data_IF_503221722600
#
_entry.id   IF_503221722600
#
_cell.length_a   1.000
_cell.length_b   1.000
_cell.length_c   1.000
_cell.angle_alpha   90.00
_cell.angle_beta   90.00
_cell.angle_gamma   90.00
#
_symmetry.space_group_name_H-M   'P 1'
#
loop_
_entity.id
_entity.type
_entity.pdbx_description
1 polymer ?
#
# COMPACT_ATOMS: atom_id res chain seq x y z
N UNK A 1 16.30 7.62 -18.80
CA UNK A 1 17.35 8.23 -17.38
C UNK A 1 17.98 6.86 -16.83
N UNK A 2 19.16 6.81 -16.30
CA UNK A 2 20.10 5.74 -16.07
C UNK A 2 19.82 5.61 -14.71
N UNK A 3 19.71 4.46 -14.52
CA UNK A 3 19.21 3.46 -13.15
C UNK A 3 19.99 4.07 -12.54
N UNK A 4 19.85 4.38 -10.82
CA UNK A 4 21.39 4.66 -9.84
C UNK A 4 21.92 2.84 -9.80
N UNK A 5 23.13 2.36 -10.39
CA UNK A 5 23.77 1.23 -9.93
C UNK A 5 24.02 1.03 -8.33
N UNK A 6 23.31 -0.22 -8.30
CA UNK A 6 24.04 -0.78 -6.79
C UNK A 6 23.36 -1.76 -6.50
N UNK A 7 21.84 -1.55 -6.90
CA UNK A 7 20.55 -2.42 -5.20
C UNK A 7 20.21 -3.89 -6.36
N UNK A 8 21.14 -4.59 -7.54
CA UNK A 8 20.48 -5.77 -7.85
C UNK A 8 19.50 -6.86 -7.81
N UNK A 9 18.47 -5.53 -7.71
CA UNK A 9 17.01 -5.81 -7.21
C UNK A 9 16.32 -4.70 -9.05
N UNK A 10 14.87 -5.22 -9.09
CA UNK A 10 14.40 -4.37 -9.96
C UNK A 10 14.54 -3.51 -9.81
N UNK A 11 14.06 -2.21 -11.22
CA UNK A 11 14.03 -1.11 -11.22
C UNK A 11 13.05 -0.52 -12.09
N UNK A 12 11.81 0.09 -11.84
CA UNK A 12 10.93 0.31 -12.38
C UNK A 12 10.38 1.60 -13.16
N UNK A 13 10.74 1.50 -14.50
CA UNK A 13 10.46 2.62 -15.25
C UNK A 13 9.18 2.61 -16.69
N UNK A 14 8.48 3.50 -16.57
CA UNK A 14 7.39 3.66 -17.86
C UNK A 14 7.54 4.50 -18.47
N UNK A 15 7.14 4.45 -19.77
CA UNK A 15 6.71 5.30 -20.53
C UNK A 15 5.41 6.38 -20.06
N UNK A 16 5.77 7.93 -20.36
CA UNK A 16 4.75 9.20 -19.94
C UNK A 16 3.26 8.79 -20.27
N UNK A 17 3.22 7.94 -20.95
CA UNK A 17 1.81 7.44 -21.96
C UNK A 17 1.11 6.66 -21.02
N UNK A 18 1.80 5.60 -20.09
CA UNK A 18 1.10 4.89 -19.32
C UNK A 18 0.66 5.51 -18.41
N UNK A 19 0.38 6.16 -17.97
CA UNK A 19 -0.40 7.62 -17.18
C UNK A 19 -1.66 7.36 -17.59
N UNK A 20 -2.15 7.44 -19.02
CA UNK A 20 -3.34 6.92 -19.13
C UNK A 20 -4.01 5.96 -19.05
N UNK A 21 -3.16 4.65 -18.33
CA UNK A 21 -3.82 3.65 -18.04
C UNK A 21 -5.28 4.15 -16.73
N UNK A 22 -4.01 5.07 -15.92
CA UNK A 22 -4.92 5.55 -14.66
C UNK A 22 -6.06 6.50 -15.05
N UNK A 23 -5.66 7.09 -15.67
CA UNK A 23 -7.22 7.91 -16.19
C UNK A 23 -8.38 7.27 -16.80
N UNK A 24 -7.92 6.45 -17.34
CA UNK A 24 -9.08 5.12 -18.17
C UNK A 24 -9.66 4.46 -17.25
N UNK A 25 -8.81 4.14 -16.09
CA UNK A 25 -9.24 3.54 -14.76
C UNK A 25 -10.07 4.43 -14.08
N UNK A 26 -10.28 5.53 -14.18
CA UNK A 26 -10.85 6.21 -13.55
C UNK A 26 -10.60 6.64 -12.18
N UNK A 27 -9.34 6.31 -11.88
CA UNK A 27 -8.10 6.85 -10.49
C UNK A 27 -8.02 8.38 -10.61
N UNK A 28 -8.33 8.55 -9.35
CA UNK A 28 -7.84 9.64 -8.94
C UNK A 28 -6.86 10.44 -7.96
N UNK A 29 -6.01 9.12 -7.43
CA UNK A 29 -4.97 9.39 -6.27
C UNK A 29 -4.35 8.08 -6.28
N UNK A 30 -2.71 8.35 -6.79
CA UNK A 30 -1.84 7.34 -6.32
C UNK A 30 -0.47 7.78 -5.52
N UNK A 31 -0.56 6.55 -4.93
CA UNK A 31 0.54 6.40 -4.00
C UNK A 31 1.57 6.59 -4.38
N UNK A 32 3.11 7.48 -4.18
CA UNK A 32 3.98 6.92 -4.69
C UNK A 32 5.49 6.69 -3.45
N UNK A 33 4.98 6.25 -2.20
CA UNK A 33 5.58 6.68 -1.31
C UNK A 33 5.88 4.39 -1.09
N UNK A 34 6.56 3.80 -1.86
CA UNK A 34 7.25 2.51 -2.03
C UNK A 34 8.64 2.38 -2.04
N UNK A 35 8.99 1.15 -2.20
CA UNK A 35 10.65 0.79 -2.38
C UNK A 35 11.17 1.15 -3.42
N UNK A 36 10.74 1.62 -4.31
CA UNK A 36 11.10 1.79 -5.90
C UNK A 36 10.81 3.26 -5.93
N UNK A 37 10.37 4.27 -5.34
CA UNK A 37 10.45 5.50 -5.25
C UNK A 37 11.35 6.31 -5.57
N UNK A 38 12.60 5.52 -5.67
CA UNK A 38 13.89 6.44 -6.21
C UNK A 38 15.09 5.22 -7.36
N UNK A 39 13.71 4.74 -7.54
CA UNK A 39 14.90 3.43 -8.46
C UNK A 39 15.82 4.46 -9.39
N UNK A 40 15.03 5.60 -9.96
CA UNK A 40 15.52 6.64 -10.58
C UNK A 40 16.20 7.75 -9.85
N UNK A 41 16.47 7.52 -8.95
CA UNK A 41 16.31 9.24 -7.98
C UNK A 41 15.68 9.96 -7.99
N UNK A 42 15.68 11.07 -6.91
CA UNK A 42 14.77 12.58 -6.88
C UNK A 42 13.74 12.55 -8.52
N UNK A 43 15.28 13.49 -9.47
CA UNK A 43 14.46 13.09 -10.84
C UNK A 43 13.11 12.09 -11.34
N UNK A 44 13.82 10.83 -11.65
CA UNK A 44 12.69 10.24 -11.65
C UNK A 44 11.41 10.29 -10.71
N UNK A 45 11.50 10.22 -9.54
CA UNK A 45 10.17 10.75 -8.36
C UNK A 45 9.62 11.87 -9.19
N UNK A 46 10.18 13.24 -9.55
CA UNK A 46 9.63 14.44 -9.80
C UNK A 46 9.23 14.43 -10.98
N UNK A 47 9.69 13.98 -11.89
CA UNK A 47 9.25 13.22 -13.41
C UNK A 47 8.08 12.62 -13.92
N UNK A 48 7.63 11.28 -12.48
CA UNK A 48 6.38 10.96 -12.35
C UNK A 48 5.22 11.77 -11.94
N UNK A 49 5.97 12.59 -11.24
CA UNK A 49 4.62 13.72 -10.39
C UNK A 49 4.22 14.19 -11.41
N UNK A 50 5.02 15.14 -12.52
CA UNK A 50 5.07 15.66 -13.05
C UNK A 50 3.92 15.49 -14.45
N UNK A 51 4.39 13.60 -14.73
CA UNK A 51 3.43 13.43 -15.65
C UNK A 51 1.81 12.70 -15.37
N UNK A 52 2.00 12.70 -13.77
CA UNK A 52 0.59 12.80 -13.34
C UNK A 52 -0.40 13.48 -13.24
N UNK A 53 0.60 14.83 -12.48
CA UNK A 53 -0.06 15.84 -12.88
C UNK A 53 -0.45 16.70 -14.21
N UNK A 54 0.00 16.45 -14.73
CA UNK A 54 -0.21 16.79 -16.09
C UNK A 54 -1.55 15.86 -16.83
N UNK A 55 -1.53 14.54 -16.07
CA UNK A 55 -2.57 13.60 -16.50
C UNK A 55 -4.39 13.68 -15.60
N UNK A 56 -4.10 14.47 -14.96
CA UNK A 56 -5.00 15.01 -13.81
C UNK A 56 -5.25 13.78 -12.84
N UNK A 57 -4.12 13.29 -12.36
CA UNK A 57 -3.91 12.31 -11.64
C UNK A 57 -2.78 12.27 -10.04
N UNK A 58 -3.70 12.96 -8.82
CA UNK A 58 -3.02 12.98 -7.88
C UNK A 58 -2.21 12.20 -7.28
N UNK A 59 -1.17 12.54 -6.91
CA UNK A 59 -0.08 11.75 -5.78
C UNK A 59 0.58 12.12 -4.98
N UNK A 60 0.84 11.52 -3.95
CA UNK A 60 1.86 11.92 -2.90
C UNK A 60 3.17 11.17 -3.00
N UNK A 61 4.82 11.59 -2.57
CA UNK A 61 5.50 10.56 -2.02
C UNK A 61 6.18 10.51 -0.35
N UNK A 62 6.90 9.99 -0.50
CA UNK A 62 6.92 9.56 0.81
C UNK A 62 7.12 10.65 1.87
N UNK A 63 6.47 10.51 2.73
CA UNK A 63 5.92 11.41 4.22
C UNK A 63 5.46 13.03 3.50
N UNK A 64 4.23 12.79 2.58
CA UNK A 64 4.12 13.67 1.71
C UNK A 64 2.63 13.75 2.15
N UNK A 65 1.84 14.63 2.16
CA UNK A 65 0.26 14.88 2.38
C UNK A 65 -0.39 15.35 1.29
N UNK A 66 -1.65 15.40 0.94
CA UNK A 66 -2.75 15.59 0.25
C UNK A 66 -3.61 15.75 0.18
N UNK A 67 -4.68 16.74 -0.38
CA UNK A 67 -6.03 17.08 -0.11
C UNK A 67 -6.69 17.37 -1.35
N UNK A 68 -7.53 16.18 -1.24
CA UNK A 68 -8.62 15.45 -2.04
C UNK A 68 -9.94 16.07 -1.83
N UNK A 69 -10.37 17.00 -3.15
CA UNK A 69 -11.57 17.34 -2.81
C UNK A 69 -12.91 16.98 -3.54
N UNK A 70 -13.97 16.19 -3.48
CA UNK A 70 -14.49 15.39 -4.56
C UNK A 70 -15.77 16.43 -4.99
N UNK A 71 -16.40 16.49 -6.21
CA UNK A 71 -17.66 17.03 -6.35
C UNK A 71 -18.73 17.12 -5.56
N UNK A 72 -18.89 15.91 -4.79
CA UNK A 72 -20.22 15.82 -4.15
C UNK A 72 -19.53 16.33 -2.96
N UNK A 73 -18.82 17.27 -2.44
CA UNK A 73 -18.05 18.00 -1.28
C UNK A 73 -17.12 17.22 0.02
N UNK A 74 -17.14 16.16 -0.56
CA UNK A 74 -16.42 15.46 0.52
C UNK A 74 -14.86 16.06 0.14
N UNK A 75 -14.35 16.16 1.44
CA UNK A 75 -12.69 16.16 1.30
C UNK A 75 -11.75 15.40 2.12
N UNK A 76 -11.04 14.99 1.46
CA UNK A 76 -10.39 13.99 1.86
C UNK A 76 -8.59 14.67 2.12
N UNK A 77 -7.99 13.65 3.25
CA UNK A 77 -6.76 14.03 3.58
C UNK A 77 -5.94 13.06 3.47
N UNK A 78 -4.76 12.69 2.78
CA UNK A 78 -3.99 11.58 2.38
C UNK A 78 -2.74 11.16 2.39
N UNK A 79 -2.32 11.11 3.53
CA UNK A 79 -0.33 11.08 3.98
C UNK A 79 0.14 9.68 3.62
N UNK A 80 1.08 9.73 2.59
CA UNK A 80 1.71 8.42 2.20
C UNK A 80 2.91 8.42 2.86
N UNK A 81 3.32 7.08 3.50
CA UNK A 81 4.81 6.74 4.27
C UNK A 81 4.31 5.41 3.68
N UNK A 82 5.91 4.97 4.50
CA UNK A 82 6.72 3.34 3.76
C UNK A 82 7.18 3.49 5.38
N UNK A 83 7.55 2.02 5.45
CA UNK A 83 8.26 1.38 6.61
C UNK A 83 9.29 1.99 7.32
N UNK A 84 10.26 2.91 6.46
CA UNK A 84 11.05 3.45 6.95
C UNK A 84 10.95 4.90 7.85
N UNK A 85 9.72 5.06 7.70
CA UNK A 85 8.87 6.20 8.51
C UNK A 85 8.59 6.01 9.94
N UNK A 86 9.13 6.30 10.86
CA UNK A 86 8.90 5.85 11.99
C UNK A 86 7.29 6.65 13.03
N UNK A 87 6.72 5.81 14.11
CA UNK A 87 5.65 6.04 14.48
C UNK A 87 5.52 7.31 14.59
N UNK A 88 6.19 8.20 15.27
CA UNK A 88 6.07 9.76 15.59
C UNK A 88 6.27 10.63 13.96
N UNK A 89 6.92 10.20 13.28
CA UNK A 89 6.45 11.10 11.97
C UNK A 89 5.06 11.03 11.35
N UNK A 90 5.13 9.47 11.04
CA UNK A 90 3.48 9.21 11.03
C UNK A 90 2.75 9.53 11.99
N UNK A 91 2.10 9.71 13.15
CA UNK A 91 1.32 10.12 13.67
C UNK A 91 1.38 11.94 13.54
N UNK A 92 2.56 12.81 13.13
CA UNK A 92 2.53 14.06 13.00
C UNK A 92 1.97 14.22 11.56
N UNK A 93 2.16 13.47 10.26
CA UNK A 93 1.58 13.59 9.31
C UNK A 93 0.54 13.57 9.31
N UNK A 94 -0.43 12.57 9.84
CA UNK A 94 -1.61 12.47 9.99
C UNK A 94 -2.59 13.36 11.18
N UNK A 95 -1.77 13.59 12.05
CA UNK A 95 -2.57 14.66 13.03
C UNK A 95 -2.65 16.04 12.21
N UNK A 96 -1.72 16.49 11.45
CA UNK A 96 -1.72 17.56 11.10
C UNK A 96 -2.32 17.94 9.86
N UNK A 97 -3.22 16.99 8.67
CA UNK A 97 -4.79 16.70 8.52
C UNK A 97 -5.56 16.72 9.47
N UNK A 98 -6.00 15.62 10.27
CA UNK A 98 -6.84 15.30 11.34
C UNK A 98 -7.41 16.51 11.75
N UNK A 99 -6.34 17.56 11.96
CA UNK A 99 -6.74 19.10 13.17
C UNK A 99 -7.13 20.33 12.21
N UNK A 100 -7.36 19.85 10.23
CA UNK A 100 -8.25 20.82 9.89
C UNK A 100 -9.48 20.91 9.91
N UNK A 101 -9.94 21.75 10.03
CA UNK A 101 -11.22 22.11 10.17
C UNK A 101 -12.16 21.74 8.04
N UNK A 102 -11.24 21.70 7.85
CA UNK A 102 -11.60 21.73 6.28
C UNK A 102 -11.41 20.35 5.80
N UNK A 103 -11.35 19.26 6.65
CA UNK A 103 -11.11 17.62 5.92
C UNK A 103 -11.98 16.87 6.78
N UNK A 104 -12.56 16.34 5.95
CA UNK A 104 -13.79 15.51 6.36
C UNK A 104 -13.57 14.02 6.80
N UNK A 105 -12.53 13.60 6.51
CA UNK A 105 -12.07 12.24 5.91
C UNK A 105 -10.72 12.20 5.71
N UNK A 106 -9.48 11.47 6.71
CA UNK A 106 -8.21 10.96 6.60
C UNK A 106 -7.53 9.92 6.28
N UNK A 107 -7.27 9.51 5.48
CA UNK A 107 -6.87 7.98 4.99
C UNK A 107 -5.03 8.45 4.92
N UNK A 108 -4.30 7.21 5.86
CA UNK A 108 -2.65 6.88 5.32
C UNK A 108 -2.48 6.05 5.03
N UNK A 109 -1.65 6.26 3.54
CA UNK A 109 -1.08 5.25 2.92
C UNK A 109 0.52 4.54 3.43
N UNK A 110 0.23 3.07 3.69
CA UNK A 110 1.64 2.60 3.90
C UNK A 110 1.92 1.55 3.00
N UNK A 111 3.32 2.05 2.79
CA UNK A 111 4.15 0.32 2.19
C UNK A 111 5.15 -0.09 2.88
N UNK A 112 4.13 -0.77 2.98
CA UNK A 112 4.97 -2.35 4.42
C UNK A 112 5.15 -3.87 4.45
N UNK A 113 5.18 -4.54 5.54
CA UNK A 113 5.23 -5.53 5.55
C UNK A 113 6.14 -6.54 4.87
N UNK A 114 6.21 -7.96 5.23
CA UNK A 114 7.03 -9.01 4.35
C UNK A 114 6.75 -9.69 3.02
N UNK A 115 6.95 -9.21 1.89
CA UNK A 115 6.79 -9.87 0.59
C UNK A 115 6.03 -11.04 0.81
N UNK A 116 4.99 -12.11 0.01
CA UNK A 116 4.17 -12.96 0.07
C UNK A 116 4.08 -13.35 1.25
N UNK A 117 3.93 -13.00 2.64
CA UNK A 117 3.80 -13.46 3.32
C UNK A 117 1.89 -12.52 4.13
N UNK A 118 1.19 -13.74 4.09
CA UNK A 118 -0.21 -13.69 4.22
C UNK A 118 0.04 -13.28 5.90
N UNK A 119 0.51 -13.00 6.80
CA UNK A 119 0.69 -12.43 8.41
C UNK A 119 0.84 -11.11 8.01
N UNK A 120 0.09 -10.75 9.13
CA UNK A 120 0.58 -9.00 9.48
C UNK A 120 1.77 -9.35 10.64
N UNK A 121 2.54 -8.48 10.72
CA UNK A 121 3.56 -8.25 11.23
C UNK A 121 3.27 -6.80 12.20
N UNK A 122 4.26 -7.34 13.42
CA UNK A 122 4.29 -6.13 13.94
C UNK A 122 4.67 -4.78 13.69
N UNK A 123 5.39 -4.85 12.72
CA UNK A 123 5.77 -3.65 11.89
C UNK A 123 4.82 -3.01 11.23
N UNK A 124 3.54 -3.53 11.20
CA UNK A 124 2.80 -3.07 10.31
C UNK A 124 1.21 -2.83 11.73
N UNK A 125 1.10 -3.74 12.46
CA UNK A 125 -0.02 -3.81 13.26
C UNK A 125 0.13 -2.00 14.38
N UNK A 126 1.60 -1.84 14.33
CA UNK A 126 1.68 -0.73 15.30
C UNK A 126 1.84 0.30 14.88
N UNK A 127 2.50 0.89 13.58
CA UNK A 127 2.20 2.35 12.66
C UNK A 127 0.60 1.97 12.68
N UNK A 128 0.29 1.49 11.98
CA UNK A 128 -1.34 1.42 11.48
C UNK A 128 -2.12 1.41 12.45
N UNK A 129 -1.73 1.34 14.07
CA UNK A 129 -2.66 1.67 15.16
C UNK A 129 -2.26 2.86 15.65
N UNK A 130 -1.08 3.25 15.22
CA UNK A 130 -0.52 5.04 15.88
C UNK A 130 -1.01 6.02 14.66
N UNK A 131 -1.53 5.49 13.33
CA UNK A 131 -2.14 6.32 12.48
C UNK A 131 -3.65 6.52 12.65
N UNK A 132 -4.51 5.38 13.08
CA UNK A 132 -5.94 5.27 13.74
C UNK A 132 -5.86 6.26 14.67
N UNK A 133 -4.90 5.97 15.78
CA UNK A 133 -5.31 6.95 17.09
C UNK A 133 -4.69 8.03 17.01
N UNK A 134 -3.72 8.75 16.29
CA UNK A 134 -3.30 10.10 15.48
C UNK A 134 -4.22 10.61 14.49
N UNK A 135 -5.79 10.13 14.17
CA UNK A 135 -6.96 10.69 13.37
C UNK A 135 -7.22 10.02 12.39
N UNK A 136 -6.68 9.40 12.13
CA UNK A 136 -7.00 8.28 10.53
C UNK A 136 -8.01 7.64 10.73
N UNK A 137 -8.66 7.74 9.69
CA UNK A 137 -10.24 6.89 9.57
C UNK A 137 -10.23 5.59 9.28
N UNK A 138 -8.79 6.04 7.92
CA UNK A 138 -8.91 4.37 7.09
C UNK A 138 -7.48 4.38 6.74
N UNK A 139 -6.36 3.18 7.01
CA UNK A 139 -5.22 2.78 6.32
C UNK A 139 -5.18 1.90 5.90
N UNK A 140 -4.68 2.26 4.39
CA UNK A 140 -4.34 1.42 3.45
C UNK A 140 -2.48 0.95 3.60
N UNK A 141 -2.81 -0.36 3.06
CA UNK A 141 -1.53 -0.99 3.50
C UNK A 141 -0.99 -1.65 2.28
N UNK A 142 0.35 -1.82 1.39
CA UNK A 142 0.66 -2.20 0.31
C UNK A 142 2.35 -2.72 0.42
N UNK A 143 2.66 -3.83 -0.23
CA UNK A 143 4.30 -4.14 -0.41
C UNK A 143 4.21 -6.13 -0.27
N UNK A 144 2.96 -6.36 0.44
CA UNK A 144 3.27 -8.15 1.04
C UNK A 144 2.97 -8.59 -0.88
N UNK A 145 2.35 -7.90 -1.59
CA UNK A 145 2.17 -8.73 -3.12
C UNK A 145 1.13 -10.13 -2.86
N UNK A 146 0.47 -10.27 -1.98
CA UNK A 146 -0.18 -11.15 -1.12
C UNK A 146 -1.32 -9.94 -0.53
N UNK A 147 -2.90 -10.99 -0.38
CA UNK A 147 -4.11 -9.81 0.01
C UNK A 147 -3.76 -10.62 1.57
N UNK A 148 -3.77 -9.17 2.71
CA UNK A 148 -3.81 -9.66 4.32
C UNK A 148 -4.84 -8.97 4.65
N UNK A 149 -5.21 -9.71 6.23
CA UNK A 149 -6.47 -9.15 6.68
C UNK A 149 -7.04 -8.13 7.02
N UNK A 150 -8.52 -7.00 7.12
CA UNK A 150 -8.53 -5.81 7.22
C UNK A 150 -8.79 -5.43 9.09
N UNK A 151 -8.47 -5.09 9.25
CA UNK A 151 -8.98 -5.02 10.78
C UNK A 151 -9.46 -3.71 11.63
N UNK A 152 -10.73 -3.83 11.97
CA UNK A 152 -11.43 -2.53 12.85
C UNK A 152 -10.22 -2.23 13.92
N UNK A 153 -9.55 -1.01 14.19
CA UNK A 153 -9.25 -0.44 15.30
C UNK A 153 -9.92 0.79 16.14
N UNK A 154 -10.17 1.33 17.19
CA UNK A 154 -10.68 2.26 17.68
C UNK A 154 -11.53 3.11 16.55
N UNK A 155 -12.41 2.78 16.59
CA UNK A 155 -13.61 3.33 15.28
C UNK A 155 -12.60 3.42 13.24
N UNK A 156 -11.34 2.94 13.45
CA UNK A 156 -10.89 3.11 12.06
C UNK A 156 -10.90 1.90 11.58
N UNK A 157 -10.26 1.95 10.60
CA UNK A 157 -10.00 0.36 9.42
C UNK A 157 -8.27 0.53 9.04
N UNK A 158 -8.05 -0.69 9.40
CA UNK A 158 -6.53 -0.75 8.85
C UNK A 158 -6.80 -2.54 7.44
N UNK A 159 -6.71 -1.56 6.57
CA UNK A 159 -6.79 -2.54 4.99
C UNK A 159 -4.92 -2.88 5.03
N UNK A 160 -4.61 -3.99 5.55
CA UNK A 160 -2.85 -4.73 6.18
C UNK A 160 -2.49 -4.54 4.47
N UNK A 161 -3.08 -5.24 3.72
CA UNK A 161 -2.68 -5.34 2.41
C UNK A 161 -3.78 -5.56 1.23
N UNK A 162 -4.32 -5.28 0.00
CA UNK A 162 -4.56 -6.21 -1.22
C UNK A 162 -4.16 -6.38 -2.03
N UNK A 163 -3.04 -6.85 -1.82
CA UNK A 163 -2.26 -7.36 -3.00
C UNK A 163 -1.94 -7.02 -4.17
N UNK A 164 -1.40 -7.46 -5.22
CA UNK A 164 -1.15 -7.32 -6.66
C UNK A 164 -2.61 -6.66 -7.65
N UNK A 165 -2.79 -5.50 -8.04
CA UNK A 165 -3.81 -5.65 -9.38
C UNK A 165 -3.71 -5.53 -10.37
N UNK A 166 -2.37 -4.38 -11.09
CA UNK A 166 -1.98 -4.40 -12.38
C UNK A 166 -0.72 -4.33 -12.06
N UNK A 167 0.43 -5.30 -11.58
CA UNK A 167 1.38 -4.99 -11.17
C UNK A 167 1.98 -5.11 -12.86
N UNK A 168 2.32 -4.65 -13.61
CA UNK A 168 2.85 -5.23 -14.93
C UNK A 168 4.46 -5.80 -14.89
N UNK A 169 4.77 -6.59 -15.56
CA UNK A 169 5.86 -7.84 -15.75
C UNK A 169 5.77 -9.21 -14.96
N UNK A 170 4.70 -9.29 -14.34
CA UNK A 170 4.18 -10.05 -13.51
C UNK A 170 3.67 -11.41 -14.15
N UNK A 171 3.77 -11.78 -15.13
CA UNK A 171 3.10 -12.79 -16.33
C UNK A 171 2.54 -14.11 -15.66
N UNK A 172 2.91 -14.49 -14.52
CA UNK A 172 2.36 -15.87 -13.83
C UNK A 172 2.16 -15.81 -12.17
N UNK A 173 1.61 -14.42 -11.70
CA UNK A 173 1.81 -14.60 -10.32
C UNK A 173 1.02 -15.88 -9.33
N UNK A 174 1.72 -16.14 -8.45
CA UNK A 174 1.59 -17.62 -7.71
C UNK A 174 0.31 -17.20 -6.83
N UNK A 175 -0.07 -16.08 -6.61
CA UNK A 175 -1.49 -15.56 -6.06
C UNK A 175 -1.82 -14.43 -7.12
N UNK A 176 -3.03 -15.21 -7.18
CA UNK A 176 -3.98 -14.15 -8.04
C UNK A 176 -5.27 -13.84 -7.61
N UNK A 177 -5.09 -13.74 -6.32
CA UNK A 177 -6.49 -12.96 -5.79
C UNK A 177 -6.13 -11.45 -5.08
N UNK A 178 -7.13 -10.38 -5.31
CA UNK A 178 -6.96 -9.31 -4.91
C UNK A 178 -8.24 -8.82 -4.82
N UNK A 179 -8.37 -7.74 -4.21
CA UNK A 179 -9.62 -7.49 -3.86
C UNK A 179 -9.91 -5.49 -4.40
N UNK A 180 -11.34 -5.17 -4.30
CA UNK A 180 -11.76 -3.96 -4.18
C UNK A 180 -12.04 -3.96 -2.80
N UNK A 181 -11.80 -2.81 -2.13
CA UNK A 181 -12.76 -2.17 -0.84
C UNK A 181 -13.17 -1.00 -0.95
N UNK A 182 -14.74 -0.75 -0.39
CA UNK A 182 -15.18 0.46 -1.15
C UNK A 182 -15.57 0.59 0.55
N UNK A 183 -15.40 1.41 0.99
CA UNK A 183 -15.88 2.31 1.97
C UNK A 183 -17.14 2.84 2.49
N UNK A 184 -18.04 2.74 3.23
CA UNK A 184 -19.43 3.40 3.46
C UNK A 184 -18.99 4.90 4.18
N UNK A 185 -19.17 5.87 3.50
CA UNK A 185 -19.02 7.27 4.05
C UNK A 185 -20.74 7.95 4.48
N UNK A 186 -20.42 8.51 5.62
CA UNK A 186 -21.71 8.92 5.85
C UNK A 186 -21.40 10.22 6.18
N UNK A 187 -22.35 11.47 5.81
CA UNK A 187 -22.31 12.72 6.97
C UNK A 187 -23.57 13.14 7.24
N UNK A 188 -23.63 13.10 8.28
CA UNK A 188 -24.69 13.93 9.16
C UNK A 188 -25.32 14.91 9.43
N UNK A 189 -26.52 15.43 10.09
CA UNK A 189 -27.28 17.00 9.52
C UNK A 189 -26.33 18.26 10.20
N UNK A 190 -25.17 17.55 11.35
CA UNK A 190 -24.59 18.51 11.73
C UNK A 190 -23.23 18.42 11.19
N UNK A 191 -22.62 17.94 10.16
CA UNK A 191 -22.06 17.64 8.81
C UNK A 191 -20.77 16.90 9.41
N UNK A 192 -20.80 16.52 10.53
CA UNK A 192 -20.11 15.12 10.56
C UNK A 192 -19.75 14.02 10.12
N UNK A 193 -18.71 13.75 9.70
CA UNK A 193 -18.49 12.74 8.63
C UNK A 193 -17.56 11.65 8.99
N UNK A 194 -18.30 10.40 8.80
CA UNK A 194 -18.10 9.27 9.65
C UNK A 194 -18.09 7.91 8.60
N UNK A 195 -17.14 7.05 8.69
CA UNK A 195 -16.70 5.41 8.02
C UNK A 195 -17.48 5.13 8.91
N UNK A 196 -19.31 4.08 8.13
CA UNK A 196 -19.84 3.21 8.64
C UNK A 196 -19.63 1.61 8.34
N UNK A 197 -18.44 1.65 7.81
CA UNK A 197 -18.18 0.13 7.31
C UNK A 197 -17.54 -0.16 6.00
N UNK A 198 -17.37 -1.47 5.63
CA UNK A 198 -17.00 -1.75 3.98
C UNK A 198 -17.72 -2.76 3.18
N UNK A 199 -17.24 -3.04 2.13
CA UNK A 199 -18.00 -4.26 1.09
C UNK A 199 -16.46 -4.33 0.33
N UNK A 200 -16.06 -5.86 0.83
CA UNK A 200 -15.12 -6.39 -0.81
C UNK A 200 -15.80 -7.11 -1.14
N UNK A 201 -14.80 -6.82 -2.46
CA UNK A 201 -14.76 -7.21 -3.84
C UNK A 201 -14.30 -8.30 -4.34
N UNK A 202 -14.15 -9.79 -3.89
CA UNK A 202 -12.59 -10.63 -4.10
C UNK A 202 -12.57 -10.74 -5.78
N UNK A 203 -11.79 -10.37 -6.30
CA UNK A 203 -11.43 -10.70 -7.30
C UNK A 203 -9.79 -11.13 -8.53
N UNK A 204 -9.73 -12.08 -8.66
CA UNK A 204 -9.08 -12.38 -10.00
C UNK A 204 -8.05 -11.37 -10.68
N UNK A 205 -6.66 -11.80 -10.13
CA UNK A 205 -5.86 -10.64 -11.39
C UNK A 205 -5.93 -9.99 -12.75
N UNK A 206 -7.07 -11.14 -12.88
CA UNK A 206 -6.56 -11.82 -14.58
C UNK A 206 -8.27 -12.30 -15.31
N UNK A 207 -8.77 -11.58 -16.39
CA UNK A 207 -9.49 -12.16 -16.68
C UNK A 207 -9.83 -13.51 -17.17
N UNK A 208 -8.11 -14.42 -17.73
CA UNK A 208 -8.08 -15.57 -18.28
C UNK A 208 -7.46 -16.34 -17.49
N UNK A 209 -7.69 -17.99 -17.59
CA UNK A 209 -6.62 -18.52 -16.79
C UNK A 209 -5.20 -19.03 -17.86
N UNK A 210 -4.18 -19.09 -16.00
CA UNK A 210 -2.97 -19.73 -16.96
C UNK A 210 -1.79 -17.78 -17.16
N UNK A 211 -2.30 -17.33 -17.59
CA UNK A 211 -1.48 -15.90 -17.88
C UNK A 211 -1.94 -14.48 -17.24
N UNK A 212 -1.32 -13.63 -16.75
CA UNK A 212 -2.16 -12.92 -16.34
C UNK A 212 -2.12 -11.48 -17.63
N UNK A 213 -3.46 -11.56 -17.98
CA UNK A 213 -3.84 -10.52 -18.93
C UNK A 213 -4.08 -8.59 -18.29
N UNK A 214 -3.71 -8.54 -17.07
CA UNK A 214 -3.87 -7.84 -16.37
C UNK A 214 -5.25 -6.90 -16.42
N UNK A 215 -6.41 -8.06 -16.69
CA UNK A 215 -7.67 -7.41 -15.91
C UNK A 215 -8.17 -7.81 -14.70
N UNK A 216 -8.36 -6.77 -14.16
CA UNK A 216 -9.14 -7.87 -12.21
C UNK A 216 -10.50 -8.20 -12.69
N UNK A 217 -10.41 -9.36 -12.20
CA UNK A 217 -11.90 -9.19 -12.77
C UNK A 217 -12.68 -10.25 -11.55
N UNK A 218 -13.69 -9.37 -11.05
CA UNK A 218 -14.91 -10.25 -9.91
C UNK A 218 -14.70 -11.83 -9.77
N UNK A 219 -14.70 -12.18 -8.92
CA UNK A 219 -14.76 -13.53 -8.78
C UNK A 219 -16.62 -14.00 -8.71
N UNK A 220 -17.13 -14.86 -8.66
CA UNK A 220 -18.25 -15.37 -8.63
C UNK A 220 -18.73 -15.37 -7.59
N UNK A 221 -19.87 -14.86 -6.83
CA UNK A 221 -20.17 -15.03 -4.85
C UNK A 221 -20.49 -16.25 -4.60
N UNK A 222 -19.41 -17.12 -3.69
CA UNK A 222 -19.57 -18.61 -2.95
C UNK A 222 -18.99 -19.65 -3.73
N UNK A 223 -18.26 -18.95 -4.78
CA UNK A 223 -16.93 -19.76 -5.25
C UNK A 223 -16.01 -20.19 -4.65
N UNK A 224 -15.17 -21.16 -4.53
CA UNK A 224 -13.87 -21.28 -3.97
C UNK A 224 -13.16 -20.42 -3.77
N UNK A 225 -12.81 -19.82 -5.08
CA UNK A 225 -11.71 -18.87 -5.34
C UNK A 225 -12.28 -17.52 -4.50
N UNK A 226 -13.31 -16.94 -4.40
CA UNK A 226 -14.23 -16.16 -3.68
C UNK A 226 -14.10 -16.64 -2.22
N UNK A 227 -14.53 -17.67 -1.51
CA UNK A 227 -14.26 -17.76 -0.18
C UNK A 227 -12.82 -18.06 0.39
N UNK A 228 -12.08 -18.13 -0.67
CA UNK A 228 -10.64 -18.20 -0.31
C UNK A 228 -9.81 -16.88 -0.25
N UNK A 229 -10.66 -16.38 -0.96
CA UNK A 229 -9.93 -14.63 -1.11
C UNK A 229 -10.68 -13.91 0.36
N UNK A 230 -12.11 -13.98 0.48
CA UNK A 230 -12.25 -13.81 1.58
C UNK A 230 -11.65 -14.04 3.09
N UNK A 231 -11.52 -15.21 2.97
CA UNK A 231 -10.57 -15.51 4.45
C UNK A 231 -9.07 -15.01 4.16
N UNK A 232 -8.57 -14.51 3.31
CA UNK A 232 -7.65 -13.41 3.46
C UNK A 232 -7.67 -12.19 4.49
N UNK A 233 -8.65 -11.64 3.98
CA UNK A 233 -9.59 -10.27 4.23
C UNK A 233 -9.79 -10.44 5.53
N UNK A 234 -10.46 -12.05 5.80
CA UNK A 234 -10.73 -11.60 7.64
C UNK A 234 -9.76 -12.44 8.47
N UNK A 235 -8.71 -12.85 7.90
CA UNK A 235 -7.81 -13.09 8.62
C UNK A 235 -7.66 -14.80 8.83
N UNK A 236 -8.53 -15.80 8.22
CA UNK A 236 -8.99 -16.49 8.52
C UNK A 236 -7.81 -17.96 8.19
N UNK A 237 -7.37 -17.32 6.61
CA UNK A 237 -6.71 -18.06 6.12
C UNK A 237 -5.31 -18.38 6.39
N UNK A 238 -5.29 -19.76 6.63
CA UNK A 238 -4.35 -20.85 7.50
C UNK A 238 -3.31 -21.27 6.44
N UNK A 239 -3.49 -21.35 4.86
CA UNK A 239 -2.27 -21.44 3.90
C UNK A 239 -1.02 -20.91 4.25
N UNK A 240 -0.14 -21.67 3.70
CA UNK A 240 1.65 -21.25 4.13
C UNK A 240 2.11 -19.58 3.33
N UNK A 241 2.61 -19.32 3.31
CA UNK A 241 3.38 -17.99 3.06
C UNK A 241 3.97 -18.29 1.71
N UNK A 242 4.01 -17.20 0.57
CA UNK A 242 5.10 -17.30 -0.26
C UNK A 242 6.01 -17.51 -0.31
N UNK A 243 7.10 -18.04 -0.63
CA UNK A 243 8.80 -18.09 -0.81
C UNK A 243 8.80 -17.47 -2.03
N UNK A 244 9.48 -16.01 -1.38
CA UNK A 244 10.02 -15.20 -2.58
C UNK A 244 11.54 -15.47 -2.79
N UNK A 245 11.91 -16.01 -3.73
CA UNK A 245 13.33 -16.47 -3.67
C UNK A 245 13.79 -15.47 -5.43
N UNK A 246 14.89 -14.70 -4.61
CA UNK A 246 15.30 -13.52 -5.05
C UNK A 246 16.84 -14.07 -5.81
N UNK A 247 16.94 -14.93 -5.52
CA UNK A 247 18.19 -15.92 -5.85
C UNK A 247 18.20 -16.07 -7.72
N UNK A 248 17.48 -16.15 -8.52
CA UNK A 248 17.44 -16.10 -9.59
C UNK A 248 17.55 -14.62 -10.59
N UNK A 249 17.71 -13.61 -9.35
CA UNK A 249 17.62 -12.19 -10.08
C UNK A 249 18.85 -11.69 -10.08
N UNK A 250 19.81 -12.37 -9.26
CA UNK A 250 21.73 -12.38 -8.70
C UNK A 250 22.53 -13.32 -9.49
N UNK A 251 21.90 -13.78 -10.56
CA UNK A 251 22.95 -14.32 -11.75
C UNK A 251 23.34 -13.79 -12.43
N UNK A 252 24.71 -12.76 -12.11
CA UNK A 252 25.38 -11.61 -12.53
C UNK A 252 26.40 -11.20 -11.53
N UNK A 253 26.25 -11.39 -10.58
CA UNK A 253 27.12 -11.03 -9.26
C UNK A 253 27.77 -11.67 -8.75
N UNK A 254 29.04 -12.34 -9.02
CA UNK A 254 29.88 -13.20 -8.13
C UNK A 254 30.78 -11.80 -7.43
N UNK A 255 30.03 -12.16 -5.58
CA UNK A 255 30.57 -11.70 -4.11
C UNK A 255 29.77 -10.25 -3.98
N UNK A 256 28.85 -10.29 -3.49
CA UNK A 256 28.42 -9.09 -2.79
C UNK A 256 28.10 -10.11 -1.44
N UNK A 257 28.26 -9.56 -0.30
CA UNK A 257 27.74 -10.20 0.87
C UNK A 257 26.26 -10.47 0.82
N UNK A 258 25.55 -11.60 1.84
CA UNK A 258 23.99 -11.93 1.83
C UNK A 258 23.56 -10.84 2.65
N UNK A 259 24.25 -10.07 3.62
CA UNK A 259 23.51 -9.08 4.42
C UNK A 259 22.62 -7.86 3.63
N UNK A 260 22.48 -7.63 2.49
CA UNK A 260 21.71 -6.61 1.93
C UNK A 260 20.61 -7.14 1.38
N UNK A 261 20.13 -8.17 1.43
CA UNK A 261 18.51 -8.72 1.24
C UNK A 261 17.79 -9.22 2.82
N UNK A 262 18.55 -9.23 3.48
CA UNK A 262 17.66 -9.01 5.01
C UNK A 262 17.37 -7.86 5.74
N UNK A 263 17.62 -6.65 5.67
CA UNK A 263 17.20 -5.41 6.22
C UNK A 263 16.12 -5.45 5.41
N UNK A 264 15.13 -5.76 4.99
CA UNK A 264 13.48 -5.71 4.73
C UNK A 264 13.03 -6.43 5.82
N UNK A 265 13.53 -7.48 6.65
CA UNK A 265 13.03 -8.66 7.44
C UNK A 265 12.68 -8.13 8.84
N UNK A 266 13.81 -7.21 9.66
CA UNK A 266 13.72 -6.98 10.99
C UNK A 266 13.52 -5.34 11.18
N UNK A 267 12.53 -4.99 11.80
CA UNK A 267 12.74 -3.28 12.62
C UNK A 267 12.93 -4.27 13.54
N UNK A 268 14.10 -3.62 14.33
CA UNK A 268 14.40 -3.94 15.56
C UNK A 268 13.55 -3.42 16.41
N UNK A 269 13.61 -4.81 17.67
CA UNK A 269 13.48 -4.80 19.05
C UNK A 269 13.57 -3.72 20.15
N UNK A 270 12.59 -2.98 20.35
CA UNK A 270 13.23 -1.42 21.05
C UNK A 270 13.41 -2.29 22.49
N UNK A 271 14.45 -3.22 22.45
CA UNK A 271 15.17 -3.55 24.28
C UNK A 271 15.43 -2.58 24.92
N UNK A 272 14.92 -2.02 25.33
CA UNK A 272 15.22 -0.95 26.53
C UNK A 272 16.25 -0.85 27.30
N UNK A 273 17.24 0.14 26.59
CA UNK A 273 18.44 0.48 27.53
C UNK A 273 18.61 1.23 28.57
N UNK A 274 17.96 0.44 29.74
CA UNK A 274 18.79 1.17 30.95
C UNK A 274 19.89 2.36 30.97
N UNK A 275 19.89 3.28 31.28
CA UNK A 275 21.10 4.46 31.29
C UNK A 275 21.29 4.04 32.63
N UNK A 276 22.86 3.43 33.04
CA UNK A 276 23.55 3.83 34.30
C UNK A 276 22.97 4.92 35.00
N UNK A 277 23.01 5.19 36.22
CA UNK A 277 23.33 6.35 37.00
C UNK A 277 24.68 6.43 37.25
N UNK A 278 25.20 7.72 37.17
CA UNK A 278 26.57 8.38 38.34
C UNK A 278 25.60 10.10 38.30
#
# INVERSE_FOLDING_TARGET
>A
ETPLSGTGTFQFCGAAENAQILVQGGIDFVTLANNHTLDFGQTGLDNTKAVLDGAGVACAGPNESYVYSRDDGLTVGLYAARWTAGEQEIREGVSALAQREDIDLVICLMHWGIEGSYRVTGGQEQPGRAAIDAGADIVYGSHPHVLQRIDEYNGGYIVNSLGNWSFGGNTAPRDRDTAIVRFSVKRDLDGTVSVEGYEAVPCCLSSTEGINDYRPTPYEEGSEAYERTMSKLDGSFDGPDLVVDYSEYHKGEESASPEAGQADAALPDAGAQEAPME
#
